data_IF_534857412061
#
_entry.id   IF_534857412061
#
_cell.length_a   1.000
_cell.length_b   1.000
_cell.length_c   1.000
_cell.angle_alpha   90.00
_cell.angle_beta   90.00
_cell.angle_gamma   90.00
#
_symmetry.space_group_name_H-M   'P 1'
#
loop_
_entity.id
_entity.type
_entity.pdbx_description
1 polymer ?
#
# COMPACT_ATOMS: atom_id res chain seq x y z
N UNK A 1 -5.22 -19.43 -20.41
CA UNK A 1 -5.62 -17.81 -20.12
C UNK A 1 -5.89 -17.78 -18.81
N UNK A 2 -4.40 -17.84 -17.77
CA UNK A 2 -4.58 -17.98 -16.10
C UNK A 2 -5.10 -16.88 -15.89
N UNK A 3 -6.48 -16.50 -15.10
CA UNK A 3 -6.60 -15.44 -14.93
C UNK A 3 -5.77 -14.45 -13.90
N UNK A 4 -5.71 -13.10 -14.08
CA UNK A 4 -4.71 -12.12 -13.57
C UNK A 4 -4.88 -11.70 -12.07
N UNK A 5 -6.25 -12.15 -12.07
CA UNK A 5 -6.79 -11.89 -10.33
C UNK A 5 -6.36 -12.41 -9.07
N UNK A 6 -5.97 -13.68 -9.40
CA UNK A 6 -6.22 -14.35 -8.07
C UNK A 6 -4.45 -14.16 -7.45
N UNK A 7 -3.42 -13.32 -7.74
CA UNK A 7 -2.06 -13.35 -7.16
C UNK A 7 -1.66 -11.84 -7.29
N UNK A 8 -2.67 -10.63 -7.87
CA UNK A 8 -2.51 -9.71 -8.11
C UNK A 8 -1.98 -8.66 -6.82
N UNK A 9 -2.95 -9.11 -5.77
CA UNK A 9 -2.76 -7.81 -4.40
C UNK A 9 -2.07 -8.57 -3.62
N UNK A 10 -1.54 -6.26 -3.52
CA UNK A 10 -0.12 -6.57 -2.18
C UNK A 10 -0.96 -7.32 -1.16
N UNK A 11 -1.82 -7.75 -0.93
CA UNK A 11 -1.86 -8.69 0.43
C UNK A 11 -1.61 -9.87 0.62
N UNK A 12 -1.07 -10.70 -0.64
CA UNK A 12 -0.18 -11.63 -0.45
C UNK A 12 0.78 -11.89 -0.07
N UNK A 13 1.70 -10.82 -0.29
CA UNK A 13 3.23 -10.96 0.20
C UNK A 13 3.23 -10.16 1.61
N UNK A 14 2.36 -10.28 2.21
CA UNK A 14 1.90 -9.70 3.74
C UNK A 14 2.32 -11.18 4.64
N UNK A 15 3.26 -11.07 5.36
CA UNK A 15 3.06 -12.08 6.60
C UNK A 15 1.62 -12.54 7.40
N UNK A 16 0.73 -11.67 7.36
CA UNK A 16 -0.90 -12.28 7.65
C UNK A 16 -1.18 -13.71 6.48
N UNK A 17 -0.87 -13.35 5.40
CA UNK A 17 -1.61 -13.99 4.31
C UNK A 17 -0.55 -15.28 3.89
N UNK A 18 0.42 -14.95 4.09
CA UNK A 18 1.15 -15.99 4.05
C UNK A 18 1.18 -16.61 5.08
N UNK A 19 1.30 -16.52 6.77
CA UNK A 19 0.86 -17.58 7.42
C UNK A 19 -0.72 -18.25 7.51
N UNK A 20 -1.45 -17.71 6.99
CA UNK A 20 -2.70 -18.19 6.57
C UNK A 20 -2.48 -19.31 5.20
N UNK A 21 -2.14 -18.91 4.21
CA UNK A 21 -1.82 -19.55 3.46
C UNK A 21 -1.06 -21.64 3.89
N UNK A 22 -0.08 -21.06 4.82
CA UNK A 22 1.23 -22.32 5.34
C UNK A 22 -0.40 -22.99 6.50
N UNK A 23 -0.99 -22.00 7.00
CA UNK A 23 -1.85 -23.01 8.04
C UNK A 23 -3.18 -23.71 7.08
N UNK A 24 -3.22 -23.27 5.72
CA UNK A 24 -4.71 -23.73 4.92
C UNK A 24 -3.81 -25.36 4.43
N UNK A 25 -3.08 -24.77 3.95
CA UNK A 25 -1.69 -26.46 3.31
C UNK A 25 -1.50 -26.70 4.52
N UNK A 26 -1.18 -27.18 5.72
CA UNK A 26 -1.20 -27.93 6.60
C UNK A 26 -2.14 -28.65 7.18
N UNK A 27 -3.50 -27.89 6.77
CA UNK A 27 -4.66 -28.51 7.33
C UNK A 27 -5.20 -29.74 6.14
N UNK A 28 -4.89 -29.05 4.56
CA UNK A 28 -5.36 -29.90 3.68
C UNK A 28 -4.08 -31.44 3.48
N UNK A 29 -2.83 -31.10 4.17
CA UNK A 29 -2.08 -32.16 4.11
C UNK A 29 -2.56 -32.97 5.28
N UNK A 30 -3.10 -32.51 6.50
CA UNK A 30 -3.61 -33.48 8.01
C UNK A 30 -4.85 -34.15 7.37
N UNK A 31 -5.22 -33.77 5.66
CA UNK A 31 -6.92 -34.26 5.56
C UNK A 31 -7.71 -33.65 5.86
N UNK A 32 -7.50 -32.65 6.81
CA UNK A 32 -9.08 -31.77 7.71
C UNK A 32 -9.58 -30.98 6.44
N UNK A 33 -8.72 -30.40 5.93
CA UNK A 33 -10.13 -29.32 4.73
C UNK A 33 -9.30 -30.43 3.21
N UNK A 34 -10.68 -29.87 2.90
CA UNK A 34 -10.47 -30.02 0.98
C UNK A 34 -9.73 -28.79 0.41
N UNK A 35 -8.79 -28.99 -0.37
CA UNK A 35 -8.10 -27.90 -1.04
C UNK A 35 -9.28 -26.80 -1.91
N UNK A 36 -10.16 -27.19 -2.04
CA UNK A 36 -11.63 -26.05 -2.95
C UNK A 36 -12.20 -25.71 -1.78
N UNK A 37 -11.64 -26.26 0.00
CA UNK A 37 -12.81 -25.27 0.90
C UNK A 37 -11.24 -24.00 1.10
N UNK A 38 -9.57 -24.34 1.26
CA UNK A 38 -8.75 -23.44 1.29
C UNK A 38 -8.93 -22.34 0.72
N UNK A 39 -9.33 -22.97 -0.79
CA UNK A 39 -9.06 -21.14 -2.21
C UNK A 39 -10.34 -20.77 -2.02
N UNK A 40 -11.30 -20.97 -0.74
CA UNK A 40 -12.38 -20.27 -0.92
C UNK A 40 -12.24 -19.23 0.69
N UNK A 41 -11.35 -19.70 1.61
CA UNK A 41 -10.96 -19.42 2.75
C UNK A 41 -9.97 -17.79 2.17
N UNK A 42 -8.80 -18.29 1.02
CA UNK A 42 -8.47 -17.02 0.78
C UNK A 42 -9.21 -16.08 0.18
N UNK A 43 -10.09 -16.85 -0.73
CA UNK A 43 -10.84 -15.56 -1.70
C UNK A 43 -11.64 -14.41 -0.94
N UNK A 44 -11.89 -15.17 0.43
CA UNK A 44 -13.08 -14.27 1.35
C UNK A 44 -12.18 -13.48 2.08
N UNK A 45 -10.80 -13.92 2.65
CA UNK A 45 -9.60 -13.03 3.34
C UNK A 45 -9.35 -11.68 2.58
N UNK A 46 -8.42 -11.93 1.28
CA UNK A 46 -8.46 -10.71 0.78
C UNK A 46 -9.05 -9.17 0.50
N UNK A 47 -10.90 -9.24 -0.06
CA UNK A 47 -11.57 -8.32 0.51
C UNK A 47 -11.67 -8.07 1.73
N UNK A 48 -11.54 -9.06 3.04
CA UNK A 48 -11.79 -8.70 4.39
C UNK A 48 -10.50 -7.85 5.27
N UNK A 49 -9.40 -8.16 4.62
CA UNK A 49 -8.36 -7.45 4.92
C UNK A 49 -8.11 -6.49 4.98
N UNK A 50 -8.62 -5.89 3.45
CA UNK A 50 -8.25 -4.27 2.41
C UNK A 50 -9.32 -3.97 3.20
N UNK A 51 -10.99 -4.07 3.28
CA UNK A 51 -11.79 -3.28 4.34
C UNK A 51 -11.21 -3.22 5.71
N UNK A 52 -11.04 -4.00 6.52
CA UNK A 52 -10.55 -3.97 7.75
C UNK A 52 -9.17 -3.18 7.62
N UNK A 53 -8.38 -2.99 6.90
CA UNK A 53 -7.44 -2.24 6.99
C UNK A 53 -7.83 -0.59 6.35
N UNK A 54 -8.63 -0.62 5.13
CA UNK A 54 -8.97 0.99 5.28
C UNK A 54 -9.91 1.68 6.35
N UNK A 55 -10.37 0.79 6.95
CA UNK A 55 -11.44 1.34 7.91
C UNK A 55 -10.63 1.95 9.30
N UNK A 56 -9.80 0.94 9.51
CA UNK A 56 -9.36 1.01 10.83
C UNK A 56 -7.60 1.52 11.18
N UNK A 57 -6.94 1.43 9.79
CA UNK A 57 -5.59 2.15 10.18
C UNK A 57 -5.43 3.30 9.31
N UNK A 58 -5.11 4.22 10.56
CA UNK A 58 -5.16 5.54 10.39
C UNK A 58 -3.78 6.37 10.47
N UNK A 59 -3.10 5.29 10.86
CA UNK A 59 -1.92 5.96 11.10
C UNK A 59 -0.83 6.44 10.18
N UNK A 60 0.01 7.32 9.70
CA UNK A 60 0.63 8.07 9.09
C UNK A 60 2.27 7.81 9.38
N UNK A 61 3.25 7.00 8.01
CA UNK A 61 3.94 7.03 8.35
C UNK A 61 5.41 7.91 7.11
N UNK A 62 6.03 8.58 7.77
CA UNK A 62 7.44 9.34 7.30
C UNK A 62 8.28 8.09 7.10
N UNK A 63 9.11 8.12 5.67
CA UNK A 63 10.37 7.68 5.44
C UNK A 63 11.12 8.52 4.55
N UNK A 64 12.17 8.23 5.15
CA UNK A 64 13.39 9.03 4.50
C UNK A 64 14.60 8.29 4.25
N UNK A 65 14.93 8.36 3.36
CA UNK A 65 16.30 7.29 2.68
C UNK A 65 17.00 7.92 1.52
N UNK A 66 18.24 6.95 1.08
CA UNK A 66 18.50 7.48 -0.33
C UNK A 66 18.28 6.21 -1.10
N UNK A 67 17.29 6.81 -2.36
CA UNK A 67 16.77 5.59 -3.29
C UNK A 67 18.05 5.01 -3.80
N UNK A 68 18.14 3.81 -4.01
CA UNK A 68 19.16 3.30 -4.78
C UNK A 68 18.93 2.19 -6.24
N UNK A 69 17.22 2.04 -6.33
CA UNK A 69 16.39 1.86 -7.21
C UNK A 69 15.50 1.77 -7.37
N UNK A 70 14.58 2.45 -8.54
CA UNK A 70 13.33 1.74 -8.72
C UNK A 70 12.77 1.12 -10.10
N UNK A 71 11.47 0.67 -10.01
CA UNK A 71 10.96 0.25 -11.44
C UNK A 71 9.42 0.49 -11.37
N UNK A 72 8.94 0.59 -12.56
CA UNK A 72 7.68 0.74 -12.90
C UNK A 72 7.36 -0.82 -13.97
N UNK A 73 6.55 -1.55 -13.72
CA UNK A 73 5.93 -2.42 -14.43
C UNK A 73 4.10 -2.14 -14.58
N UNK A 74 3.62 -2.06 -15.61
CA UNK A 74 1.88 -2.41 -15.75
C UNK A 74 1.61 -1.57 -14.36
N UNK A 75 1.27 -0.56 -14.18
CA UNK A 75 0.88 0.32 -13.07
C UNK A 75 1.83 -0.01 -11.36
N UNK A 76 2.31 -1.03 -11.48
CA UNK A 76 2.96 -1.05 -10.24
C UNK A 76 4.18 -0.76 -10.07
N UNK A 77 4.64 -0.09 -9.24
CA UNK A 77 6.26 0.04 -8.98
C UNK A 77 6.37 -0.36 -7.21
N UNK A 78 8.33 -0.16 -8.04
CA UNK A 78 9.09 -0.49 -7.09
C UNK A 78 10.03 -0.11 -6.97
N UNK A 79 10.44 0.30 -5.17
CA UNK A 79 11.37 0.89 -4.81
C UNK A 79 12.19 0.78 -4.29
N UNK A 80 13.59 0.35 -4.04
CA UNK A 80 14.39 -0.08 -3.16
C UNK A 80 15.32 1.33 -2.68
N UNK A 81 15.10 1.24 -1.23
CA UNK A 81 15.76 2.55 -0.52
C UNK A 81 16.64 1.90 0.45
N UNK A 82 17.76 3.22 0.70
CA UNK A 82 18.86 2.48 1.84
C UNK A 82 19.11 3.38 2.82
N UNK A 83 19.47 2.93 3.75
CA UNK A 83 19.85 3.78 5.48
C UNK A 83 18.24 4.92 5.13
N UNK A 84 17.36 3.73 5.61
CA UNK A 84 15.81 4.71 5.83
C UNK A 84 16.55 4.82 7.22
N UNK A 85 15.50 5.65 7.62
CA UNK A 85 14.96 5.94 8.59
C UNK A 85 13.45 6.21 8.70
N UNK A 86 12.71 5.67 9.49
CA UNK A 86 11.17 5.77 9.33
C UNK A 86 10.23 5.85 10.48
N UNK A 87 10.02 7.41 10.66
CA UNK A 87 8.93 7.87 11.66
C UNK A 87 7.91 7.63 11.87
N UNK A 88 7.56 6.46 13.05
CA UNK A 88 5.82 6.05 13.00
C UNK A 88 4.91 7.17 13.69
N UNK A 89 3.84 7.74 13.61
CA UNK A 89 3.27 8.87 14.18
C UNK A 89 1.97 8.38 14.65
N UNK A 90 2.13 7.99 15.95
CA UNK A 90 1.14 6.75 16.87
C UNK A 90 0.37 7.71 18.01
N UNK A 91 -0.66 8.67 17.71
CA UNK A 91 -0.80 9.66 18.44
C UNK A 91 0.56 10.91 18.50
N UNK A 92 0.45 11.29 20.44
CA UNK A 92 1.24 12.29 20.20
C UNK A 92 2.93 11.88 20.80
N UNK A 93 2.77 10.26 20.34
CA UNK A 93 4.62 9.61 20.42
C UNK A 93 4.75 9.51 18.83
N UNK A 94 6.22 10.12 18.72
CA UNK A 94 6.72 9.81 17.67
C UNK A 94 7.67 8.24 17.89
N UNK A 95 7.94 7.46 16.92
CA UNK A 95 8.96 6.50 17.08
C UNK A 95 9.75 6.53 16.14
N UNK A 96 10.84 6.48 16.19
CA UNK A 96 11.31 6.55 14.58
C UNK A 96 12.69 4.74 14.94
N UNK A 97 12.62 4.72 13.45
CA UNK A 97 13.31 3.21 13.36
C UNK A 97 14.34 3.24 12.10
N UNK A 98 15.21 2.82 12.32
CA UNK A 98 16.41 2.75 11.32
C UNK A 98 16.39 1.49 10.55
N UNK A 99 16.31 1.06 9.46
CA UNK A 99 15.99 0.14 8.58
C UNK A 99 17.34 0.66 7.18
N UNK A 100 17.82 -0.79 7.13
CA UNK A 100 19.10 -0.57 6.25
C UNK A 100 18.99 -0.25 4.84
N UNK A 101 18.12 -1.64 4.75
CA UNK A 101 17.39 -1.64 3.60
C UNK A 101 15.87 -1.78 2.93
N UNK A 102 15.25 -1.03 2.78
CA UNK A 102 13.63 -1.27 2.83
C UNK A 102 13.24 -1.65 1.34
N UNK A 103 12.17 -2.43 1.22
CA UNK A 103 12.13 -2.59 -0.66
C UNK A 103 10.07 -1.92 -0.18
N UNK A 104 9.78 -0.99 -1.01
CA UNK A 104 8.54 -0.63 -1.37
C UNK A 104 7.71 -1.47 -2.44
N UNK A 105 6.49 -1.30 -2.77
CA UNK A 105 5.74 -2.50 -3.61
C UNK A 105 4.54 -1.58 -3.63
N UNK A 106 4.26 -1.03 -4.47
CA UNK A 106 2.79 0.07 -5.01
C UNK A 106 2.16 -0.56 -6.07
N UNK A 107 0.89 -1.05 -5.38
CA UNK A 107 -0.01 -1.40 -6.54
C UNK A 107 -1.21 -0.64 -6.54
N UNK A 108 -1.34 -0.52 -7.82
CA UNK A 108 -2.61 0.40 -8.25
C UNK A 108 -4.11 0.65 -7.55
N UNK A 109 -4.85 1.63 -7.46
CA UNK A 109 -5.70 1.79 -6.81
C UNK A 109 -6.84 1.09 -7.81
N UNK A 110 -8.26 1.14 -7.71
CA UNK A 110 -8.90 0.22 -8.80
C UNK A 110 -9.21 0.71 -9.31
N UNK A 111 -9.52 2.39 -9.15
CA UNK A 111 -10.04 4.02 -9.65
C UNK A 111 -9.17 4.43 -10.53
N UNK A 112 -7.75 3.60 -11.15
CA UNK A 112 -7.17 4.25 -12.29
C UNK A 112 -7.52 3.76 -14.13
N UNK A 113 -8.29 4.06 -14.65
CA UNK A 113 -8.58 2.81 -15.93
C UNK A 113 -7.28 2.84 -16.51
N UNK A 114 -6.89 2.19 -17.25
CA UNK A 114 -5.54 1.60 -17.57
C UNK A 114 -5.44 2.79 -18.66
N UNK A 115 -4.17 3.67 -18.50
CA UNK A 115 -3.30 4.57 -19.24
C UNK A 115 -2.99 4.46 -20.44
N UNK A 116 -3.28 2.93 -20.24
CA UNK A 116 -3.12 2.08 -21.78
C UNK A 116 -3.60 2.56 -23.30
N UNK A 117 -4.84 2.55 -23.19
CA UNK A 117 -5.71 3.25 -24.25
C UNK A 117 -6.29 4.47 -24.75
N UNK A 118 -4.79 5.56 -24.59
CA UNK A 118 -5.96 6.82 -25.27
C UNK A 118 -5.04 7.53 -26.60
N UNK A 119 -4.97 7.57 -27.47
CA UNK A 119 -4.15 8.18 -28.24
C UNK A 119 -4.78 9.81 -27.91
N UNK A 120 -3.41 10.08 -28.03
CA UNK A 120 -3.30 11.64 -27.68
C UNK A 120 -4.44 12.76 -27.52
N UNK A 121 -4.07 13.35 -25.95
CA UNK A 121 -4.14 14.62 -26.00
C UNK A 121 -5.63 15.00 -25.40
N UNK A 122 -5.60 14.81 -23.72
CA UNK A 122 -6.03 15.71 -23.42
C UNK A 122 -5.54 16.07 -21.77
N UNK A 123 -5.28 17.02 -20.99
CA UNK A 123 -4.89 17.38 -19.84
C UNK A 123 -6.01 17.40 -18.87
N UNK A 124 -6.26 16.70 -18.10
CA UNK A 124 -7.29 16.83 -16.80
C UNK A 124 -6.86 16.42 -15.87
N UNK A 125 -6.51 17.21 -14.61
CA UNK A 125 -6.45 17.38 -13.03
C UNK A 125 -5.84 16.35 -12.35
N UNK A 126 -4.58 16.70 -12.35
CA UNK A 126 -3.48 16.09 -11.22
C UNK A 126 -4.44 16.58 -9.90
N UNK A 127 -4.40 14.98 -9.27
CA UNK A 127 -4.63 15.00 -7.75
C UNK A 127 -3.42 15.41 -6.64
N UNK A 128 -3.92 16.91 -6.71
CA UNK A 128 -2.57 17.77 -5.66
C UNK A 128 -2.84 16.75 -4.44
N UNK A 129 -1.41 16.43 -4.00
CA UNK A 129 -1.04 15.51 -2.32
C UNK A 129 -1.62 16.73 -1.60
N UNK A 130 -2.39 16.12 -0.50
CA UNK A 130 -2.95 17.40 0.76
C UNK A 130 -2.20 17.83 1.02
N UNK A 131 -1.10 17.23 1.59
CA UNK A 131 0.03 18.24 2.16
C UNK A 131 0.34 19.62 1.94
N UNK A 132 0.06 20.15 0.73
CA UNK A 132 0.04 21.29 -0.11
C UNK A 132 -0.81 22.36 0.53
N UNK A 133 -2.37 21.99 0.93
CA UNK A 133 -3.40 22.69 1.49
C UNK A 133 -3.05 23.41 3.01
N UNK A 134 -2.70 22.64 4.03
CA UNK A 134 -2.12 22.95 5.49
C UNK A 134 -0.86 24.04 5.26
N UNK A 135 -0.02 23.61 4.37
CA UNK A 135 1.09 24.98 4.43
C UNK A 135 0.45 26.27 3.84
N UNK A 136 -0.79 26.35 3.11
CA UNK A 136 -1.55 27.96 2.80
C UNK A 136 -2.10 28.04 3.91
N UNK A 137 -3.24 27.58 4.65
CA UNK A 137 -3.67 27.85 5.55
C UNK A 137 -2.81 28.78 6.83
N UNK A 138 -2.01 27.79 7.61
CA UNK A 138 -0.84 28.26 8.17
C UNK A 138 -0.37 29.57 7.64
N UNK A 139 -0.10 29.82 6.82
CA UNK A 139 0.32 31.55 5.97
C UNK A 139 -0.62 32.36 6.32
N UNK A 140 -1.77 31.57 5.98
CA UNK A 140 -2.82 33.02 5.96
C UNK A 140 -3.39 33.25 7.50
N UNK A 141 -3.23 32.33 8.40
CA UNK A 141 -3.88 32.61 9.41
C UNK A 141 -2.03 33.42 10.56
N UNK A 142 -0.96 33.71 10.36
CA UNK A 142 0.16 34.20 10.25
C UNK A 142 -0.30 35.39 9.79
N UNK A 143 -0.89 35.95 8.54
CA UNK A 143 -0.43 36.91 8.17
C UNK A 143 -1.85 37.68 8.71
N UNK A 144 -2.92 37.41 9.14
CA UNK A 144 -4.35 38.06 10.61
C UNK A 144 -3.72 38.17 11.64
N UNK A 145 -2.98 37.58 12.03
CA UNK A 145 -2.35 37.91 13.36
C UNK A 145 -1.26 39.10 13.56
N UNK A 146 -0.75 39.47 12.39
CA UNK A 146 0.27 40.60 12.74
C UNK A 146 -0.48 41.88 12.07
N UNK A 147 -1.32 41.72 12.10
CA UNK A 147 -2.14 43.63 11.42
C UNK A 147 -3.22 44.04 13.12
#
# INVERSE_FOLDING_TARGET
MASSDAESSAYFHTSLCKTLCDTIDDLICAGRIEPQLGARILKNFVPSVKKASAENVKAVVNVKGRLQYYRNCENKWWWVVRDCTIKLRTGVKVETVHVEKLRIVGYPTADEPNAADEPNGKKTGGLEPAGRKIKRQIKQEIKQEMK
#
